data_IF_406565386393
#
_entry.id   IF_406565386393
#
_cell.length_a   1.000
_cell.length_b   1.000
_cell.length_c   1.000
_cell.angle_alpha   90.00
_cell.angle_beta   90.00
_cell.angle_gamma   90.00
#
_symmetry.space_group_name_H-M   'P 1'
#
loop_
_entity.id
_entity.type
_entity.pdbx_description
1 polymer ?
#
# COMPACT_ATOMS: atom_id res chain seq x y z
N UNK A 1 -7.74 11.91 13.14
CA UNK A 1 -8.81 11.85 12.52
C UNK A 1 -9.13 10.41 12.22
N UNK A 2 -8.42 9.48 11.64
CA UNK A 2 -9.01 8.54 11.05
C UNK A 2 -9.15 7.19 11.82
N UNK A 3 -8.01 7.49 13.50
CA UNK A 3 -7.81 6.41 14.32
C UNK A 3 -9.25 6.01 14.99
N UNK A 4 -10.22 7.61 15.52
CA UNK A 4 -11.43 7.13 16.21
C UNK A 4 -12.60 7.23 15.39
N UNK A 5 -12.41 6.44 13.86
CA UNK A 5 -13.87 6.54 13.27
C UNK A 5 -13.69 4.93 12.70
N UNK A 6 -13.97 4.25 14.37
CA UNK A 6 -14.10 2.92 13.69
C UNK A 6 -15.15 2.40 12.45
N UNK A 7 -16.21 3.33 12.11
CA UNK A 7 -16.56 2.97 10.87
C UNK A 7 -15.79 3.50 9.57
N UNK A 8 -15.02 3.76 9.68
CA UNK A 8 -14.04 4.09 8.13
C UNK A 8 -13.96 3.00 7.52
N UNK A 9 -14.36 1.97 6.61
CA UNK A 9 -13.99 1.54 5.61
C UNK A 9 -13.36 1.97 4.20
N UNK A 10 -13.29 2.67 3.82
CA UNK A 10 -12.35 2.84 2.58
C UNK A 10 -12.25 4.58 2.50
N UNK A 11 -11.02 4.25 1.55
CA UNK A 11 -10.51 6.06 1.21
C UNK A 11 -10.24 6.33 -0.11
N UNK A 12 -10.30 6.85 -0.65
CA UNK A 12 -10.45 7.06 -2.51
C UNK A 12 -9.87 8.17 -1.85
N UNK A 13 -8.60 8.76 -2.26
CA UNK A 13 -7.78 9.84 -2.83
C UNK A 13 -6.87 10.20 -4.04
N UNK A 14 -7.41 9.22 -5.53
CA UNK A 14 -7.13 9.32 -6.33
C UNK A 14 -6.82 10.45 -7.09
N UNK A 15 -5.77 11.03 -7.98
CA UNK A 15 -5.08 11.97 -8.06
C UNK A 15 -5.29 13.25 -7.17
N UNK A 16 -4.60 13.10 -6.70
CA UNK A 16 -4.69 14.44 -5.21
C UNK A 16 -3.18 15.10 -5.32
N UNK A 17 -2.62 14.04 -5.86
CA UNK A 17 -0.79 14.91 -5.67
C UNK A 17 -0.42 14.89 -4.32
N UNK A 18 -0.71 13.31 -4.07
CA UNK A 18 -0.52 13.10 -2.73
C UNK A 18 1.16 13.38 -2.27
N UNK A 19 1.77 12.59 -3.18
CA UNK A 19 3.37 12.90 -3.41
C UNK A 19 3.80 11.88 -1.93
N UNK A 20 4.82 11.51 -1.22
CA UNK A 20 5.17 10.83 -0.43
C UNK A 20 4.94 11.68 1.04
N UNK A 21 5.28 12.68 1.00
CA UNK A 21 5.13 13.67 2.15
C UNK A 21 3.39 13.38 2.80
N UNK A 22 2.45 13.54 1.65
CA UNK A 22 1.01 13.96 1.77
C UNK A 22 0.60 12.18 2.28
N UNK A 23 1.27 11.15 1.76
CA UNK A 23 1.05 9.95 2.02
C UNK A 23 1.55 9.72 4.02
N UNK A 24 2.39 9.99 3.85
CA UNK A 24 3.20 9.74 5.44
C UNK A 24 1.88 10.11 6.38
N UNK A 25 1.60 11.78 6.35
CA UNK A 25 0.36 11.78 7.27
C UNK A 25 -0.86 10.96 7.21
N UNK A 26 -1.35 10.30 6.16
CA UNK A 26 -2.15 9.21 6.16
C UNK A 26 -2.08 7.92 7.01
N UNK A 27 -1.11 7.73 6.13
CA UNK A 27 -0.20 6.34 6.90
C UNK A 27 -0.54 6.20 8.53
N UNK A 28 0.31 7.31 8.73
CA UNK A 28 0.39 7.55 10.49
C UNK A 28 -0.78 7.17 11.08
N UNK A 29 -1.87 7.63 10.36
CA UNK A 29 -3.42 8.01 11.25
C UNK A 29 -3.96 6.26 11.15
N UNK A 30 -3.29 5.55 9.91
CA UNK A 30 -3.57 4.47 9.73
C UNK A 30 -3.16 3.13 10.15
N UNK A 31 -2.36 3.34 10.93
CA UNK A 31 -1.32 2.83 11.39
C UNK A 31 -2.10 2.14 12.78
N UNK A 32 -3.32 2.97 13.77
CA UNK A 32 -3.91 2.79 14.53
C UNK A 32 -5.30 2.26 14.05
N UNK A 33 -5.53 2.37 12.87
CA UNK A 33 -7.08 1.86 12.08
C UNK A 33 -6.85 0.41 11.74
N UNK A 34 -8.01 -0.72 12.46
CA UNK A 34 -8.57 -1.75 12.27
C UNK A 34 -9.64 -1.77 11.07
N UNK A 35 -10.35 -0.72 10.44
CA UNK A 35 -11.62 -0.98 9.99
C UNK A 35 -11.36 -1.11 8.59
N UNK A 36 -10.56 -0.80 8.02
CA UNK A 36 -10.16 -0.01 7.00
C UNK A 36 -9.96 -1.10 5.76
N UNK A 37 -11.01 -1.19 4.94
CA UNK A 37 -10.78 -2.26 3.79
C UNK A 37 -10.21 -1.97 2.64
N UNK A 38 -10.58 -0.56 1.98
CA UNK A 38 -10.40 0.13 0.47
C UNK A 38 -9.49 0.93 0.78
N UNK A 39 -8.49 1.15 0.04
CA UNK A 39 -7.40 2.77 0.06
C UNK A 39 -6.98 2.30 -1.13
N UNK A 40 -7.46 3.41 -2.04
CA UNK A 40 -7.26 4.22 -3.48
C UNK A 40 -6.23 5.21 -3.22
N UNK A 41 -4.90 4.93 -3.78
CA UNK A 41 -4.57 5.82 -4.15
C UNK A 41 -3.52 6.06 -5.13
N UNK A 42 -4.37 5.68 -6.21
CA UNK A 42 -3.85 5.63 -7.60
C UNK A 42 -3.62 7.38 -7.97
N UNK A 43 -2.61 7.16 -9.04
CA UNK A 43 -2.15 8.81 -9.15
C UNK A 43 -1.86 9.75 -8.70
N UNK A 44 -0.90 9.68 -7.36
CA UNK A 44 -0.44 10.53 -6.62
C UNK A 44 0.87 10.26 -6.23
N UNK A 45 1.92 10.06 -7.03
CA UNK A 45 2.95 10.51 -7.22
C UNK A 45 3.87 9.41 -6.49
N UNK A 46 3.68 8.86 -5.79
CA UNK A 46 3.49 8.01 -4.39
C UNK A 46 5.50 6.99 -5.36
N UNK A 47 6.50 7.35 -4.52
CA UNK A 47 7.33 7.02 -4.84
C UNK A 47 7.96 5.53 -4.02
N UNK A 48 9.91 4.58 -3.87
CA UNK A 48 9.56 3.62 -3.37
C UNK A 48 9.38 4.05 -1.90
N UNK A 49 9.17 5.42 -1.51
CA UNK A 49 9.74 5.58 -0.48
C UNK A 49 8.30 5.75 0.77
N UNK A 50 7.20 6.39 -0.28
CA UNK A 50 6.11 5.84 0.07
C UNK A 50 5.60 4.55 0.30
N UNK A 51 5.83 3.87 -0.86
CA UNK A 51 5.63 2.21 -1.07
C UNK A 51 6.16 1.41 0.24
N UNK A 52 7.22 2.15 1.14
CA UNK A 52 7.79 1.59 2.06
C UNK A 52 6.66 1.86 3.57
N UNK A 53 6.48 3.21 3.38
CA UNK A 53 5.41 3.38 4.64
C UNK A 53 3.63 2.57 4.42
N UNK A 54 3.81 2.01 3.14
CA UNK A 54 2.57 1.45 2.99
C UNK A 54 2.72 -0.19 3.00
N UNK A 55 4.52 -0.54 3.15
CA UNK A 55 4.75 -1.52 3.06
C UNK A 55 4.44 -1.68 5.21
N UNK A 56 4.75 -1.19 5.85
CA UNK A 56 5.30 -1.40 7.61
C UNK A 56 3.38 -0.81 7.95
N UNK A 57 2.64 -0.18 7.14
CA UNK A 57 1.35 -0.40 7.52
C UNK A 57 0.77 -1.92 7.58
N UNK A 58 0.82 -2.21 5.77
CA UNK A 58 0.97 -3.80 5.98
C UNK A 58 1.51 -4.80 6.60
N UNK A 59 2.24 -4.85 7.46
CA UNK A 59 3.30 -5.35 8.11
C UNK A 59 2.43 -5.63 9.47
N UNK A 60 1.62 -4.31 10.08
CA UNK A 60 1.17 -4.25 11.30
C UNK A 60 0.50 -5.34 11.28
N UNK A 61 0.39 -5.32 13.10
CA UNK A 61 -0.92 -6.53 13.39
C UNK A 61 -2.36 -6.28 13.03
N UNK A 62 -2.77 -4.44 13.25
CA UNK A 62 -4.08 -4.07 12.92
C UNK A 62 -4.68 -3.80 11.64
N UNK A 63 -3.67 -3.88 10.55
CA UNK A 63 -4.23 -3.99 9.30
C UNK A 63 -5.49 -5.23 8.82
N UNK A 64 -6.21 -4.18 8.08
CA UNK A 64 -7.40 -5.41 8.42
C UNK A 64 -7.87 -4.69 6.52
N UNK A 65 -6.77 -4.24 5.59
CA UNK A 65 -7.03 -3.86 4.48
C UNK A 65 -6.81 -4.56 3.14
N UNK A 66 -8.56 -5.26 2.87
CA UNK A 66 -8.53 -5.89 1.75
C UNK A 66 -8.11 -5.68 0.33
N UNK A 67 -8.38 -4.54 -0.34
CA UNK A 67 -8.05 -3.89 -1.23
C UNK A 67 -6.73 -2.60 -1.51
N UNK A 68 -6.08 -2.59 -2.45
CA UNK A 68 -5.13 -1.65 -2.10
C UNK A 68 -5.01 -1.41 -3.67
N UNK A 69 -5.00 -0.16 -4.25
CA UNK A 69 -4.89 0.61 -5.64
C UNK A 69 -3.87 1.81 -5.53
N UNK A 70 -2.73 1.22 -6.42
CA UNK A 70 -1.52 2.32 -6.47
C UNK A 70 -1.04 2.15 -8.01
N UNK A 71 -1.75 2.19 -8.49
CA UNK A 71 -1.76 2.50 -10.04
C UNK A 71 -1.38 3.67 -10.56
N UNK A 72 -0.41 3.98 -11.69
CA UNK A 72 -0.11 5.04 -11.99
C UNK A 72 0.78 5.98 -10.87
N UNK A 73 1.36 5.44 -10.34
CA UNK A 73 2.41 6.13 -9.08
C UNK A 73 4.42 5.53 -9.44
N UNK A 74 4.69 5.79 -8.88
CA UNK A 74 6.23 6.14 -9.11
C UNK A 74 7.05 4.51 -8.24
N UNK A 75 6.43 3.45 -8.23
CA UNK A 75 7.24 3.26 -6.74
C UNK A 75 8.46 2.23 -7.31
N UNK A 76 8.26 1.54 -8.68
CA UNK A 76 9.41 1.13 -9.07
C UNK A 76 10.24 -0.01 -8.42
N UNK A 77 10.90 -0.68 -8.77
CA UNK A 77 11.38 -2.60 -8.47
C UNK A 77 11.48 -2.28 -6.63
N UNK A 78 12.11 -0.87 -6.37
CA UNK A 78 12.99 -1.07 -4.80
C UNK A 78 11.11 -1.14 -4.06
N UNK A 79 10.04 0.10 -4.65
CA UNK A 79 8.78 -0.17 -4.01
C UNK A 79 8.27 -1.32 -4.26
N UNK A 80 8.64 -2.16 -5.03
CA UNK A 80 7.53 -3.35 -5.70
C UNK A 80 8.18 -4.35 -4.36
N UNK A 81 9.45 -4.39 -3.58
CA UNK A 81 10.49 -5.07 -3.17
C UNK A 81 9.56 -5.14 -1.97
N UNK A 82 9.60 -3.81 -1.26
CA UNK A 82 8.52 -3.73 0.00
C UNK A 82 7.68 -4.05 0.33
N UNK A 83 6.71 -3.73 -0.59
CA UNK A 83 5.18 -4.42 -0.78
C UNK A 83 5.30 -5.48 -0.85
N UNK A 84 6.05 -6.38 -1.98
CA UNK A 84 6.24 -7.97 -1.66
C UNK A 84 6.96 -8.42 -0.39
N UNK A 85 7.27 -8.09 0.36
CA UNK A 85 8.14 -8.65 1.64
C UNK A 85 6.38 -8.47 2.40
N UNK A 86 5.69 -7.32 2.28
CA UNK A 86 5.13 -7.23 3.18
C UNK A 86 3.43 -8.40 3.50
N UNK A 87 3.51 -8.36 1.74
CA UNK A 87 2.79 -9.42 1.04
C UNK A 87 2.98 -10.58 1.79
N UNK A 88 4.14 -11.15 2.20
CA UNK A 88 4.18 -12.46 2.17
C UNK A 88 4.16 -12.55 3.80
N UNK A 89 4.14 -11.38 4.32
CA UNK A 89 3.55 -11.59 5.85
C UNK A 89 1.90 -11.03 5.94
N UNK A 90 1.27 -10.39 5.26
CA UNK A 90 0.56 -9.63 5.35
C UNK A 90 -0.82 -11.01 5.23
N UNK A 91 -1.99 -10.66 6.18
CA UNK A 91 -3.35 -11.96 6.37
C UNK A 91 -4.92 -11.52 5.59
N UNK A 92 -4.54 -10.29 5.36
CA UNK A 92 -5.86 -9.18 4.97
C UNK A 92 -5.78 -8.44 3.70
N UNK A 93 -4.73 -9.03 2.58
CA UNK A 93 -4.88 -8.06 1.28
C UNK A 93 -5.94 -9.46 0.33
N UNK A 94 -6.62 -9.22 -0.23
CA UNK A 94 -6.99 -9.83 -1.43
C UNK A 94 -6.79 -9.18 -2.17
N UNK A 95 -6.60 -7.89 -3.17
CA UNK A 95 -6.59 -6.94 -3.94
C UNK A 95 -5.08 -6.14 -4.28
N UNK A 96 -4.90 -6.15 -5.03
CA UNK A 96 -3.41 -5.31 -5.13
C UNK A 96 -3.51 -5.21 -6.54
N UNK A 97 -3.47 -3.73 -6.78
CA UNK A 97 -3.21 -3.12 -8.52
C UNK A 97 -2.37 -2.46 -8.12
N UNK A 98 -0.73 -2.60 -8.72
CA UNK A 98 0.75 -1.83 -9.22
C UNK A 98 0.73 -1.66 -10.79
N UNK A 99 -0.39 -1.33 -11.42
CA UNK A 99 -0.02 -1.32 -12.83
C UNK A 99 0.34 0.14 -12.67
N UNK A 100 1.43 0.64 -13.97
CA UNK A 100 2.08 1.72 -14.19
C UNK A 100 2.61 2.42 -12.98
N UNK A 101 3.51 0.63 -12.75
CA UNK A 101 4.55 1.79 -11.21
C UNK A 101 6.30 1.68 -12.11
N UNK A 102 6.27 1.51 -13.38
CA UNK A 102 7.56 1.37 -13.53
C UNK A 102 8.36 0.19 -12.74
N UNK A 103 7.48 -0.94 -12.60
CA UNK A 103 8.58 -2.27 -12.32
C UNK A 103 8.55 -3.30 -13.50
N UNK A 104 9.99 -3.46 -13.43
CA UNK A 104 10.79 -4.36 -14.24
C UNK A 104 10.58 -5.90 -13.75
N UNK A 105 11.83 -6.82 -14.16
CA UNK A 105 11.64 -7.99 -14.28
C UNK A 105 12.07 -8.28 -12.22
N UNK A 106 13.05 -7.95 -11.98
CA UNK A 106 13.46 -7.85 -10.44
C UNK A 106 12.41 -7.54 -9.99
N UNK A 107 11.31 -6.23 -9.96
CA UNK A 107 9.71 -6.59 -9.10
C UNK A 107 9.16 -7.48 -9.51
N UNK A 108 8.66 -8.31 -10.60
CA UNK A 108 8.02 -9.15 -10.75
C UNK A 108 8.68 -10.42 -10.09
N UNK A 109 9.77 -10.79 -10.00
CA UNK A 109 10.72 -11.61 -9.07
C UNK A 109 10.36 -11.58 -8.28
N UNK A 110 10.12 -10.55 -7.13
CA UNK A 110 10.04 -10.20 -5.86
C UNK A 110 8.62 -10.70 -5.64
N UNK A 111 7.67 -10.03 -6.86
CA UNK A 111 5.90 -10.47 -6.16
C UNK A 111 6.01 -11.93 -6.41
N UNK A 112 6.48 -12.77 -7.38
CA UNK A 112 6.34 -14.09 -7.66
C UNK A 112 6.88 -14.99 -6.35
N UNK A 113 8.19 -14.63 -5.70
CA UNK A 113 8.83 -15.03 -4.46
C UNK A 113 7.45 -14.70 -3.23
N UNK A 114 6.97 -13.63 -2.64
CA UNK A 114 5.95 -13.52 -1.90
C UNK A 114 4.81 -14.28 -2.02
N UNK A 115 4.45 -14.01 -3.32
CA UNK A 115 3.10 -15.25 -3.62
C UNK A 115 3.11 -16.72 -3.05
N UNK A 116 4.22 -17.54 -3.17
CA UNK A 116 4.75 -18.84 -2.58
C UNK A 116 4.74 -18.68 -1.67
N UNK A 117 5.40 -17.52 -0.42
CA UNK A 117 5.39 -17.87 0.64
C UNK A 117 3.83 -17.36 1.46
N UNK A 118 3.09 -16.94 0.45
CA UNK A 118 1.56 -16.53 0.92
C UNK A 118 0.92 -17.48 0.88
#
# INVERSE_FOLDING_TARGET
>A
MFQNNVGLQKISMRKHQLRDDGLYIIMEHLLENNTLKVLDLNANEISFRGCEAIAKYLKSDNCSLESLHLSNNKCSDYGAKAIAQAIAVNKSLIHLDMTYNQIGDMGLTLFAQALSQN
#
